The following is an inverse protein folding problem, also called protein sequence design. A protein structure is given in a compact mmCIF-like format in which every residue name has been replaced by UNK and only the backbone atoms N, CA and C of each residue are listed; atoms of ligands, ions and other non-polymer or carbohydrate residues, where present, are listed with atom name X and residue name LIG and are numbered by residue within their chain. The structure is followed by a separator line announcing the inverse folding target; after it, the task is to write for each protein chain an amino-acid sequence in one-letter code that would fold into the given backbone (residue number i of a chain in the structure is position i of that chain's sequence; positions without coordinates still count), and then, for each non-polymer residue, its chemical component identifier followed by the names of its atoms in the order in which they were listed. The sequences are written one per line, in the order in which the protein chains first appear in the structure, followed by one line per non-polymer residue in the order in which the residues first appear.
data_IF_560075133132
#
_entry.id   IF_560075133132
#
_cell.length_a   1.000
_cell.length_b   1.000
_cell.length_c   1.000
_cell.angle_alpha   90.00
_cell.angle_beta   90.00
_cell.angle_gamma   90.00
#
_symmetry.space_group_name_H-M   'P 1'
#
loop_
_entity.id
_entity.type
_entity.pdbx_description
1 polymer ?
#
# COMPACT_ATOMS: atom_id res chain seq x y z
N UNK A 1 -12.70 0.09 7.63
CA UNK A 1 -13.51 1.15 6.57
C UNK A 1 -12.94 0.88 4.78
N UNK A 2 -13.47 0.86 4.42
CA UNK A 2 -12.88 0.26 2.50
C UNK A 2 -12.11 1.99 2.24
N UNK A 3 -10.62 0.99 1.32
CA UNK A 3 -9.90 2.06 1.08
C UNK A 3 -10.82 3.25 -0.15
N UNK A 4 -10.04 4.18 -0.12
CA UNK A 4 -10.47 5.67 -1.11
C UNK A 4 -9.81 5.18 -2.24
N UNK A 5 -10.60 4.92 -3.37
CA UNK A 5 -9.78 4.53 -4.35
C UNK A 5 -8.24 5.08 -4.93
N UNK A 6 -7.36 4.88 -5.55
CA UNK A 6 -6.29 4.83 -5.97
C UNK A 6 -5.39 4.87 -4.73
N UNK A 7 -5.85 4.57 -3.17
CA UNK A 7 -4.84 4.40 -2.10
C UNK A 7 -4.12 3.14 -1.87
N UNK A 8 -4.60 1.79 -2.73
CA UNK A 8 -4.06 0.67 -2.56
C UNK A 8 -2.46 0.60 -3.09
N UNK A 9 -2.28 1.24 -3.94
CA UNK A 9 -1.03 0.85 -4.60
C UNK A 9 0.02 1.09 -3.67
N UNK A 10 0.26 2.69 -3.32
CA UNK A 10 0.80 3.47 -2.26
C UNK A 10 1.17 2.64 -1.12
N UNK A 11 0.36 2.15 -0.40
CA UNK A 11 -0.31 1.30 0.75
C UNK A 11 0.92 0.00 0.57
N UNK A 12 0.67 -0.41 -0.33
CA UNK A 12 1.08 -2.14 -0.66
C UNK A 12 2.71 -1.70 -1.15
N UNK A 13 3.01 -0.58 -1.39
CA UNK A 13 4.19 0.05 -1.85
C UNK A 13 4.98 0.15 -0.61
N UNK A 14 4.46 1.09 0.45
CA UNK A 14 4.82 1.51 1.56
C UNK A 14 4.95 0.23 2.63
N UNK A 15 4.21 -0.61 2.58
CA UNK A 15 4.48 -2.02 3.03
C UNK A 15 5.36 -2.55 2.94
N UNK A 16 5.94 -3.03 1.86
CA UNK A 16 7.32 -3.64 0.97
C UNK A 16 8.18 -2.60 0.97
N UNK A 17 8.31 -1.87 1.32
CA UNK A 17 9.67 -0.87 1.89
C UNK A 17 10.43 -1.65 3.49
N UNK A 18 9.44 -2.50 3.88
CA UNK A 18 10.14 -2.88 5.20
C UNK A 18 10.92 -3.96 4.77
N UNK A 19 10.24 -4.86 4.17
CA UNK A 19 10.80 -6.34 3.49
C UNK A 19 10.24 -7.19 2.54
N UNK A 20 10.46 -7.92 2.03
CA UNK A 20 9.62 -8.82 1.11
C UNK A 20 8.84 -9.53 1.94
N UNK A 21 7.60 -9.64 1.58
CA UNK A 21 6.19 -10.16 2.23
C UNK A 21 5.07 -10.74 0.76
N UNK A 22 4.38 -11.73 1.52
CA UNK A 22 3.45 -12.31 0.71
C UNK A 22 2.43 -11.92 0.98
N UNK A 23 0.97 -12.17 0.19
CA UNK A 23 -0.09 -11.18 0.13
C UNK A 23 -0.80 -11.31 1.51
N UNK A 24 -0.62 -12.13 2.28
CA UNK A 24 -1.27 -12.44 3.62
C UNK A 24 -0.77 -11.67 4.70
N UNK A 25 0.75 -11.43 4.72
CA UNK A 25 0.97 -10.64 5.42
C UNK A 25 1.12 -9.17 5.01
N UNK A 26 1.32 -9.07 3.87
CA UNK A 26 0.84 -7.25 3.25
C UNK A 26 -1.04 -6.79 4.04
N UNK A 27 -1.56 -7.77 3.78
CA UNK A 27 -2.87 -7.72 4.54
C UNK A 27 -3.22 -7.42 6.07
N UNK A 28 -2.03 -8.58 6.97
CA UNK A 28 -1.99 -8.13 8.19
C UNK A 28 -1.41 -7.07 8.65
N UNK A 29 0.03 -6.58 8.07
CA UNK A 29 0.31 -5.52 8.34
C UNK A 29 -0.44 -4.15 8.23
N UNK A 30 -1.07 -4.11 6.86
CA UNK A 30 -2.07 -2.81 6.86
C UNK A 30 -2.94 -2.69 7.89
N UNK A 31 -3.29 -3.78 8.09
CA UNK A 31 -4.43 -3.96 9.19
C UNK A 31 -4.27 -3.15 10.60
N UNK A 32 -2.97 -3.87 10.79
CA UNK A 32 -2.17 -3.75 12.27
C UNK A 32 -1.86 -2.06 12.17
N UNK A 33 -0.97 -1.73 11.11
CA UNK A 33 -0.68 -0.09 11.47
C UNK A 33 -1.70 0.39 11.11
N UNK A 34 -3.14 0.27 10.96
CA UNK A 34 -4.03 1.27 10.52
C UNK A 34 -4.82 0.83 12.41
N UNK A 35 -4.05 0.13 13.12
CA UNK A 35 -5.32 -0.38 14.55
C UNK A 35 -6.80 -0.74 14.13
N UNK A 36 -6.82 -1.38 12.65
CA UNK A 36 -7.53 -2.45 12.27
C UNK A 36 -8.80 -1.46 11.31
N UNK A 37 -8.45 -0.11 10.81
CA UNK A 37 -9.01 0.94 10.63
C UNK A 37 -9.63 0.66 9.16
N UNK A 38 -8.53 -0.06 8.23
CA UNK A 38 -8.33 -0.50 7.05
C UNK A 38 -8.32 -1.60 6.92
N UNK A 39 -9.36 -2.21 5.80
CA UNK A 39 -9.11 -3.62 5.36
C UNK A 39 -9.00 -3.80 4.23
N UNK A 40 -8.57 -4.39 3.29
CA UNK A 40 -8.29 -5.13 2.04
C UNK A 40 -8.46 -6.33 1.85
N UNK A 41 -9.89 -6.41 0.52
CA UNK A 41 -10.21 -7.43 -0.16
C UNK A 41 -9.22 -8.18 -0.70
N UNK A 42 -9.25 -9.24 -0.74
CA UNK A 42 -7.76 -10.61 -1.19
C UNK A 42 -7.49 -10.16 -2.61
N UNK A 43 -9.01 -10.10 -3.34
CA UNK A 43 -9.40 -9.81 -4.76
C UNK A 43 -8.44 -8.55 -5.56
N UNK A 44 -9.23 -7.26 -4.38
CA UNK A 44 -8.39 -6.37 -5.02
C UNK A 44 -6.92 -6.17 -4.77
N UNK A 45 -6.21 -6.58 -3.56
CA UNK A 45 -4.84 -6.64 -3.17
C UNK A 45 -4.14 -7.81 -4.38
N UNK A 46 -4.67 -9.13 -4.67
CA UNK A 46 -3.92 -9.35 -5.79
C UNK A 46 -3.98 -8.84 -7.17
N UNK A 47 -4.98 -8.55 -7.46
CA UNK A 47 -5.30 -7.26 -8.50
C UNK A 47 -4.07 -6.59 -8.52
N UNK A 48 -3.81 -5.29 -7.28
CA UNK A 48 -3.18 -4.87 -7.64
C UNK A 48 -1.37 -5.31 -7.68
N UNK A 49 -1.08 -5.96 -6.99
CA UNK A 49 0.31 -6.93 -6.83
C UNK A 49 0.72 -7.51 -8.41
N UNK A 50 -0.31 -7.92 -9.01
CA UNK A 50 -0.48 -8.38 -10.34
C UNK A 50 0.03 -7.35 -11.05
N UNK A 51 -0.76 -6.30 -10.96
CA UNK A 51 -0.56 -4.50 -11.86
C UNK A 51 0.92 -4.14 -11.83
N UNK A 52 0.95 -3.96 -10.79
CA UNK A 52 2.34 -3.54 -10.28
C UNK A 52 3.69 -4.39 -10.26
N UNK A 53 3.32 -5.59 -10.58
CA UNK A 53 4.33 -6.50 -11.26
C UNK A 53 4.65 -6.45 -12.51
N UNK A 54 3.67 -6.11 -13.69
CA UNK A 54 3.65 -6.20 -14.54
C UNK A 54 3.77 -4.28 -14.90
N UNK A 55 4.10 -3.40 -14.04
CA UNK A 55 4.87 -2.31 -14.26
C UNK A 55 6.27 -2.10 -13.80
N UNK A 56 6.79 -3.48 -13.19
CA UNK A 56 8.08 -3.70 -13.43
C UNK A 56 8.01 -3.09 -11.64
N UNK A 57 7.30 -2.58 -11.19
CA UNK A 57 7.39 -1.67 -10.00
C UNK A 57 7.88 -2.85 -8.56
N UNK A 58 7.15 -4.32 -8.72
CA UNK A 58 7.40 -5.04 -7.90
C UNK A 58 8.09 -6.73 -8.77
N UNK A 59 8.83 -7.05 -7.98
CA UNK A 59 9.82 -8.39 -8.31
C UNK A 59 8.65 -9.49 -7.43
N UNK A 60 8.84 -10.81 -7.96
CA UNK A 60 8.15 -11.49 -6.93
C UNK A 60 9.16 -13.09 -7.42
N UNK A 61 8.92 -13.76 -6.01
CA UNK A 61 9.67 -14.92 -6.17
C UNK A 61 8.99 -16.07 -5.61
N UNK A 62 8.78 -17.49 -5.51
CA UNK A 62 8.65 -18.20 -4.54
C UNK A 62 9.23 -18.69 -2.98
N UNK A 63 8.87 -18.83 -2.02
CA UNK A 63 9.07 -19.18 -1.18
C UNK A 63 8.29 -20.07 -0.40
N UNK A 64 8.63 -20.13 1.14
CA UNK A 64 7.94 -20.88 2.01
C UNK A 64 7.31 -19.89 3.25
N UNK A 65 6.55 -19.90 3.58
CA UNK A 65 6.00 -19.56 5.09
C UNK A 65 6.62 -20.19 5.94
N UNK A 66 6.69 -20.11 7.19
CA UNK A 66 6.64 -20.78 8.50
C UNK A 66 6.10 -21.72 8.92
N UNK A 67 4.52 -22.63 8.19
CA UNK A 67 4.09 -23.01 8.22
C UNK A 67 4.61 -24.14 6.89
N UNK A 68 5.79 -23.54 5.96
CA UNK A 68 6.29 -24.91 4.82
C UNK A 68 4.86 -24.33 4.02
N UNK A 69 4.36 -23.52 4.06
CA UNK A 69 3.47 -23.79 2.86
C UNK A 69 4.48 -22.92 1.81
N UNK A 70 3.96 -23.03 0.53
CA UNK A 70 4.63 -22.25 -0.21
C UNK A 70 3.77 -20.86 -0.87
N UNK A 71 4.43 -19.92 -0.82
CA UNK A 71 4.10 -18.47 -1.53
C UNK A 71 4.92 -17.93 -2.11
N UNK A 72 4.13 -16.91 -2.82
CA UNK A 72 4.44 -15.87 -3.23
C UNK A 72 5.25 -14.68 -3.04
N UNK A 73 6.24 -14.31 -2.31
CA UNK A 73 7.13 -13.18 -2.08
C UNK A 73 7.61 -11.85 -3.21
N UNK A 74 6.49 -10.89 -2.43
CA UNK A 74 6.62 -9.63 -3.28
C UNK A 74 8.09 -8.75 -3.15
N UNK A 75 8.55 -7.67 -3.26
CA UNK A 75 9.73 -7.34 -3.24
C UNK A 75 9.56 -6.28 -3.84
N UNK A 76 10.48 -4.64 -3.45
CA UNK A 76 10.45 -3.58 -4.75
C UNK A 76 11.43 -3.79 -5.19
N UNK A 77 11.57 -3.02 -6.28
CA UNK A 77 12.21 -2.83 -7.71
C UNK A 77 12.78 -1.28 -7.17
N UNK A 78 13.77 -1.07 -7.52
CA UNK A 78 14.41 0.33 -7.56
C UNK A 78 13.02 1.38 -8.38
N UNK A 79 12.30 0.66 -9.48
CA UNK A 79 11.36 1.81 -10.04
C UNK A 79 10.35 2.08 -8.81
N UNK A 80 9.95 1.13 -7.87
CA UNK A 80 8.92 0.71 -7.24
C UNK A 80 9.17 1.50 -5.95
N UNK A 81 10.70 1.93 -5.32
CA UNK A 81 10.88 2.84 -4.85
C UNK A 81 10.89 4.56 -5.09
N UNK A 82 11.01 4.29 -6.55
CA UNK A 82 11.05 5.78 -6.82
C UNK A 82 9.75 5.67 -6.80
N UNK A 83 8.83 4.68 -6.96
CA UNK A 83 7.46 5.61 -7.47
C UNK A 83 6.44 5.81 -6.28
N UNK A 84 7.31 4.71 -4.59
CA UNK A 84 6.72 4.89 -3.81
C UNK A 84 7.15 6.16 -3.36
N UNK A 85 7.99 6.94 -3.64
CA UNK A 85 8.72 8.23 -2.88
C UNK A 85 7.70 9.35 -3.43
N UNK A 86 7.50 9.74 -4.89
CA UNK A 86 6.92 10.26 -5.57
C UNK A 86 5.34 9.96 -5.46
N UNK A 87 4.93 9.02 -5.28
CA UNK A 87 2.76 8.88 -4.72
C UNK A 87 2.88 9.14 -3.49
N UNK A 88 4.09 9.15 -2.72
CA UNK A 88 3.79 9.29 -0.99
C UNK A 88 3.68 11.05 -0.86
N UNK A 89 4.43 11.83 -1.81
CA UNK A 89 4.53 13.10 -1.47
C UNK A 89 3.08 13.66 -2.26
N UNK A 90 2.72 13.06 -3.17
CA UNK A 90 1.42 13.51 -4.11
C UNK A 90 0.67 13.49 -3.15
N UNK A 91 0.13 12.62 -2.69
CA UNK A 91 -0.95 11.85 -1.26
C UNK A 91 -0.93 12.87 -0.26
N UNK A 92 0.18 13.06 0.16
CA UNK A 92 0.57 13.82 1.17
C UNK A 92 0.30 15.19 1.14
N UNK A 93 0.88 16.06 0.19
CA UNK A 93 0.40 16.97 -0.62
C UNK A 93 -0.74 17.20 -0.54
N UNK A 94 -1.73 16.37 -0.99
CA UNK A 94 -3.00 15.95 -1.37
C UNK A 94 -4.21 15.64 0.22
N UNK A 95 -3.90 15.52 0.99
CA UNK A 95 -3.87 15.49 2.05
C UNK A 95 -4.16 16.51 3.09
N UNK A 96 -3.05 17.12 3.06
CA UNK A 96 -2.71 18.95 3.89
C UNK A 96 -3.56 19.61 3.07
N UNK A 97 -3.95 19.72 1.62
CA UNK A 97 -5.08 20.50 1.11
C UNK A 97 -6.17 20.14 1.28
N UNK A 98 -6.62 18.81 1.63
CA UNK A 98 -8.11 18.78 1.85
C UNK A 98 -8.06 19.33 3.27
N UNK A 99 -7.07 18.57 3.93
CA UNK A 99 -7.47 18.86 5.78
C UNK A 99 -6.96 20.31 5.95
N UNK A 100 -6.72 20.96 5.30
CA UNK A 100 -6.34 22.88 5.13
C UNK A 100 -8.01 23.62 4.85
N UNK A 101 -8.57 22.95 3.72
CA UNK A 101 -10.17 22.90 3.97
C UNK A 101 -11.05 22.96 4.72
N UNK A 102 -10.67 21.25 5.24
CA UNK A 102 -11.97 20.94 6.15
C UNK A 102 -11.81 21.71 7.41
N UNK A 103 -10.63 21.99 7.85
CA UNK A 103 -10.33 22.54 9.48
C UNK A 103 -10.30 24.29 9.51
N UNK A 104 -10.20 25.01 8.05
CA UNK A 104 -10.34 26.08 7.70
C UNK A 104 -11.78 27.00 8.62
N UNK A 105 -11.55 27.94 9.20
CA UNK A 105 -12.89 28.60 10.06
C UNK A 105 -13.30 29.27 8.69
N UNK A 106 -14.87 29.06 9.28
CA UNK A 106 -15.71 29.82 8.55
C UNK A 106 -15.64 31.31 8.76
N UNK A 107 -16.05 32.43 7.72
CA UNK A 107 -15.78 33.64 7.69
C UNK A 107 -16.58 34.33 8.98
N UNK A 108 -17.17 33.77 9.42
CA UNK A 108 -17.83 34.20 10.50
C UNK A 108 -17.68 33.76 12.17
N UNK A 109 -16.76 32.85 11.97
CA UNK A 109 -16.02 32.45 13.31
C UNK A 109 -14.76 33.24 13.67
#
# INVERSE_FOLDING_TARGET
MPLVKGTLDVLVLKTLSWHPMHAFEIAKWLEARSDGRLSVEDAALMQALHRMEERQLLEAEWGQTENGRRARYYRLTAAGRAHLRAETKRLSEYVDALTSVLTSRTANT
#
